data_IF_379617033467
#
_entry.id   IF_379617033467
#
_cell.length_a   1.000
_cell.length_b   1.000
_cell.length_c   1.000
_cell.angle_alpha   90.00
_cell.angle_beta   90.00
_cell.angle_gamma   90.00
#
_symmetry.space_group_name_H-M   'P 1'
#
loop_
_entity.id
_entity.type
_entity.pdbx_description
1 polymer ?
#
# COMPACT_ATOMS: atom_id res chain seq x y z
N UNK A 1 -19.55 -11.28 -23.88
CA UNK A 1 -18.51 -10.09 -23.49
C UNK A 1 -19.38 -9.11 -21.78
N UNK A 2 -18.84 -9.34 -20.76
CA UNK A 2 -19.01 -8.54 -19.85
C UNK A 2 -18.78 -7.04 -19.78
N UNK A 3 -19.81 -6.59 -19.54
CA UNK A 3 -19.73 -4.99 -19.39
C UNK A 3 -18.94 -4.26 -18.58
N UNK A 4 -17.93 -3.54 -19.22
CA UNK A 4 -16.79 -3.02 -18.05
C UNK A 4 -17.47 -2.63 -16.84
N UNK A 5 -16.71 -3.02 -15.80
CA UNK A 5 -17.37 -2.12 -13.78
C UNK A 5 -16.75 -0.76 -14.44
N UNK A 6 -17.31 -0.15 -13.98
CA UNK A 6 -17.14 1.27 -14.25
C UNK A 6 -17.12 1.93 -12.54
N UNK A 7 -16.05 2.27 -12.05
CA UNK A 7 -16.04 2.78 -10.37
C UNK A 7 -15.59 3.80 -10.28
N UNK A 8 -16.06 5.06 -9.36
CA UNK A 8 -15.84 6.65 -9.73
C UNK A 8 -15.22 6.68 -8.18
N UNK A 9 -13.39 7.04 -7.97
CA UNK A 9 -12.83 6.78 -6.86
C UNK A 9 -12.51 8.31 -6.66
N UNK A 10 -12.76 8.79 -5.12
CA UNK A 10 -12.46 9.77 -4.56
C UNK A 10 -11.14 9.78 -3.20
N UNK A 11 -9.85 9.67 -3.97
CA UNK A 11 -8.84 9.10 -3.15
C UNK A 11 -8.44 10.58 -2.12
N UNK A 12 -8.65 10.03 -0.66
CA UNK A 12 -7.94 11.16 0.11
C UNK A 12 -6.70 11.01 0.22
N UNK A 13 -5.59 11.81 1.26
CA UNK A 13 -4.45 11.37 1.66
C UNK A 13 -4.26 10.48 2.98
N UNK A 14 -5.53 10.50 3.49
CA UNK A 14 -5.79 9.40 4.52
C UNK A 14 -5.80 7.92 4.17
N UNK A 15 -6.90 7.97 2.74
CA UNK A 15 -6.72 6.47 1.71
C UNK A 15 -5.22 5.98 1.26
N UNK A 16 -4.66 7.21 0.49
CA UNK A 16 -2.83 6.36 0.84
C UNK A 16 -2.51 6.06 2.05
N UNK A 17 -2.30 6.83 2.68
CA UNK A 17 -1.99 6.47 4.32
C UNK A 17 -2.19 4.88 4.57
N UNK A 18 -3.21 4.93 4.59
CA UNK A 18 -3.93 3.55 5.21
C UNK A 18 -3.62 2.28 4.29
N UNK A 19 -3.54 2.61 3.00
CA UNK A 19 -3.19 1.75 1.72
C UNK A 19 -2.14 1.28 1.97
N UNK A 20 -1.07 2.59 2.50
CA UNK A 20 0.88 2.07 2.42
C UNK A 20 0.97 1.42 3.78
N UNK A 21 -0.03 1.69 4.86
CA UNK A 21 0.31 0.79 5.78
C UNK A 21 -0.16 -0.71 5.75
N UNK A 22 -1.18 -0.85 5.39
CA UNK A 22 -2.01 -2.09 4.89
C UNK A 22 -0.74 -3.03 4.09
N UNK A 23 -0.31 -2.06 3.26
CA UNK A 23 0.78 -2.79 1.73
C UNK A 23 2.25 -3.02 2.81
N UNK A 24 2.28 -1.99 3.39
CA UNK A 24 3.40 -2.74 4.42
C UNK A 24 3.47 -4.12 5.34
N UNK A 25 2.28 -3.33 6.18
CA UNK A 25 2.27 -4.69 7.53
C UNK A 25 2.28 -6.43 6.58
N UNK A 26 1.62 -6.43 5.33
CA UNK A 26 1.49 -7.23 4.53
C UNK A 26 2.60 -8.33 4.05
N UNK A 27 3.47 -7.55 3.96
CA UNK A 27 5.00 -7.93 2.90
C UNK A 27 6.01 -8.00 3.79
N UNK A 28 6.54 -9.33 3.50
CA UNK A 28 7.71 -10.04 4.81
C UNK A 28 8.76 -9.24 4.55
N UNK A 29 9.63 -7.80 3.73
CA UNK A 29 10.20 -6.97 3.69
C UNK A 29 10.05 -5.93 5.08
N UNK A 30 8.65 -5.56 5.25
CA UNK A 30 8.79 -4.95 6.82
C UNK A 30 9.19 -6.03 7.65
N UNK A 31 8.30 -6.80 7.71
CA UNK A 31 8.46 -7.93 9.28
C UNK A 31 10.32 -7.94 9.28
N UNK A 32 11.41 -8.18 8.21
CA UNK A 32 12.54 -8.05 8.49
C UNK A 32 13.05 -6.97 9.18
N UNK A 33 12.10 -5.71 8.64
CA UNK A 33 13.40 -4.21 8.87
C UNK A 33 12.50 -4.31 10.38
N UNK A 34 11.36 -4.96 10.95
CA UNK A 34 11.27 -4.86 12.23
C UNK A 34 11.97 -5.56 12.99
N UNK A 35 11.80 -6.96 12.72
CA UNK A 35 13.19 -8.06 13.42
C UNK A 35 14.75 -6.92 13.84
N UNK A 36 15.19 -6.57 12.78
CA UNK A 36 16.29 -5.86 12.50
C UNK A 36 16.47 -4.42 13.54
N UNK A 37 15.65 -3.72 13.20
CA UNK A 37 15.49 -2.58 14.54
C UNK A 37 15.04 -3.16 16.24
N UNK A 38 14.33 -3.97 15.91
CA UNK A 38 14.58 -4.91 17.77
C UNK A 38 16.00 -5.61 17.91
N UNK A 39 16.72 -6.11 17.11
CA UNK A 39 18.10 -6.68 17.64
C UNK A 39 18.99 -4.97 17.74
N UNK A 40 18.53 -4.62 17.11
CA UNK A 40 19.62 -3.34 17.00
C UNK A 40 19.62 -2.54 18.32
N UNK A 41 18.20 -2.45 18.49
CA UNK A 41 17.85 -1.71 20.09
C UNK A 41 17.90 -2.53 21.27
N UNK A 42 17.87 -4.17 21.40
CA UNK A 42 18.93 -4.71 22.38
C UNK A 42 19.96 -4.66 22.21
N UNK A 43 20.95 -4.99 21.26
CA UNK A 43 22.34 -4.25 21.26
C UNK A 43 22.62 -2.98 22.11
N UNK A 44 21.99 -2.07 21.97
CA UNK A 44 22.18 -0.35 22.37
C UNK A 44 21.91 -0.42 23.84
N UNK A 45 20.74 -1.43 24.29
CA UNK A 45 20.44 -1.20 25.63
C UNK A 45 21.97 -2.20 26.06
N UNK A 46 22.09 -3.54 25.26
CA UNK A 46 23.51 -4.40 26.20
C UNK A 46 24.37 -3.05 26.48
N UNK A 47 24.58 -2.49 25.27
CA UNK A 47 26.05 -2.01 25.51
C UNK A 47 26.03 -1.09 26.53
N UNK A 48 24.84 -0.06 26.63
CA UNK A 48 24.57 0.70 27.55
C UNK A 48 24.72 0.18 29.18
N UNK A 49 24.71 -0.98 29.46
CA UNK A 49 24.30 -1.60 30.48
C UNK A 49 26.06 -2.13 31.22
N UNK A 50 26.81 -2.39 30.09
CA UNK A 50 27.81 -2.94 29.91
C UNK A 50 29.26 -1.49 29.95
N UNK A 51 28.81 -0.62 29.26
CA UNK A 51 29.69 0.75 28.84
C UNK A 51 29.06 1.73 29.18
N UNK A 52 29.83 2.80 30.04
CA UNK A 52 29.06 4.43 29.81
C UNK A 52 28.44 4.65 28.87
N UNK A 53 27.48 5.56 29.09
CA UNK A 53 26.71 6.34 27.92
C UNK A 53 27.23 6.89 27.05
N UNK A 54 27.58 6.41 25.85
CA UNK A 54 28.22 7.43 24.96
C UNK A 54 27.77 7.63 23.80
N UNK A 55 28.14 8.40 22.56
CA UNK A 55 27.55 9.05 21.75
C UNK A 55 26.97 7.91 20.44
N UNK A 56 27.89 6.49 20.44
CA UNK A 56 27.92 5.42 19.75
C UNK A 56 26.30 4.41 20.05
N UNK A 57 25.77 4.81 21.27
CA UNK A 57 24.07 3.88 21.68
C UNK A 57 23.41 5.31 21.56
N UNK A 58 23.52 6.62 21.51
CA UNK A 58 22.41 7.32 20.77
C UNK A 58 22.51 6.99 19.37
N UNK A 59 23.28 7.15 18.68
CA UNK A 59 23.44 6.46 16.91
C UNK A 59 23.10 5.40 17.21
N UNK A 60 22.78 4.06 17.56
CA UNK A 60 21.99 3.20 17.41
C UNK A 60 20.94 2.88 17.57
N UNK A 61 20.37 3.97 18.86
CA UNK A 61 18.60 3.65 19.15
C UNK A 61 18.25 4.96 18.54
N UNK A 62 18.64 5.97 17.84
CA UNK A 62 18.03 6.65 16.19
C UNK A 62 18.13 5.56 15.03
N UNK A 63 19.40 4.91 14.61
CA UNK A 63 18.83 4.28 13.51
C UNK A 63 18.19 2.90 14.20
N UNK A 64 17.82 2.49 15.03
CA UNK A 64 16.98 1.51 15.75
C UNK A 64 15.42 2.06 15.70
N UNK A 65 15.28 3.29 15.24
CA UNK A 65 13.53 3.88 15.68
C UNK A 65 13.60 4.38 14.33
N UNK A 66 14.63 4.85 13.35
CA UNK A 66 14.27 4.71 11.67
C UNK A 66 14.05 3.52 11.04
N UNK A 67 14.21 2.62 11.47
CA UNK A 67 14.19 1.17 11.11
C UNK A 67 12.49 0.65 11.75
N UNK A 68 12.68 1.05 12.72
CA UNK A 68 10.76 0.69 13.31
C UNK A 68 10.21 1.42 12.56
N UNK A 69 10.29 2.85 12.60
CA UNK A 69 9.09 3.58 11.83
C UNK A 69 8.77 3.48 10.40
N UNK A 70 10.01 2.98 9.58
CA UNK A 70 10.04 2.69 7.82
C UNK A 70 9.82 4.36 7.61
N UNK A 71 10.04 5.03 7.81
CA UNK A 71 9.86 6.75 7.09
C UNK A 71 10.14 6.68 5.18
N UNK A 72 9.45 5.42 4.90
CA UNK A 72 8.94 5.67 3.35
C UNK A 72 7.97 5.40 2.87
N UNK A 73 6.76 5.61 3.69
CA UNK A 73 5.27 5.89 4.23
C UNK A 73 5.58 7.26 4.33
N UNK A 74 5.81 7.56 4.47
CA UNK A 74 5.93 9.29 5.54
C UNK A 74 6.57 10.44 4.25
N UNK A 75 7.73 9.83 3.41
CA UNK A 75 8.36 10.60 3.02
C UNK A 75 7.35 10.26 1.35
N UNK A 76 6.89 9.29 1.11
CA UNK A 76 6.10 9.23 -0.12
C UNK A 76 4.63 9.68 -0.05
N UNK A 77 3.92 10.30 1.36
CA UNK A 77 3.08 10.75 1.67
C UNK A 77 3.02 12.58 1.83
N UNK A 78 4.64 13.03 2.31
CA UNK A 78 4.89 14.27 1.64
C UNK A 78 4.84 14.17 0.36
N UNK A 79 5.38 13.54 -0.55
CA UNK A 79 5.62 14.03 -1.82
C UNK A 79 4.28 13.76 -2.46
N UNK A 80 3.44 13.06 -2.43
CA UNK A 80 2.21 12.90 -3.13
C UNK A 80 1.38 13.77 -2.42
N UNK A 81 1.22 14.82 -1.29
CA UNK A 81 0.39 15.52 -0.95
C UNK A 81 0.80 17.18 -1.54
N UNK A 82 2.25 17.22 -2.25
CA UNK A 82 2.39 18.26 -2.82
C UNK A 82 1.84 18.33 -4.61
N UNK A 83 1.81 17.42 -4.75
CA UNK A 83 1.38 16.82 -6.42
C UNK A 83 -0.17 15.98 -6.23
N UNK A 84 -0.79 16.25 -5.70
CA UNK A 84 -2.54 15.18 -6.05
C UNK A 84 -3.60 16.80 -5.99
N UNK A 85 -3.58 16.60 -7.04
CA UNK A 85 -4.91 17.27 -7.54
C UNK A 85 -6.31 16.83 -6.84
N UNK A 86 -7.19 17.44 -6.50
CA UNK A 86 -8.21 16.67 -5.73
C UNK A 86 -9.40 16.00 -7.06
N UNK A 87 -8.67 15.23 -7.61
CA UNK A 87 -9.33 14.30 -8.97
C UNK A 87 -9.83 13.61 -8.99
N UNK A 88 -10.85 13.10 -9.15
CA UNK A 88 -11.86 12.25 -9.46
C UNK A 88 -11.08 11.29 -10.38
N UNK A 89 -10.93 10.05 -9.86
CA UNK A 89 -10.38 9.12 -10.57
C UNK A 89 -11.19 8.08 -11.17
N UNK A 90 -11.34 7.56 -12.21
CA UNK A 90 -12.30 6.45 -13.02
C UNK A 90 -11.63 5.24 -12.81
N UNK A 91 -11.85 4.16 -12.60
CA UNK A 91 -11.16 3.16 -12.80
C UNK A 91 -12.35 2.57 -13.68
N UNK A 92 -12.17 1.77 -15.00
CA UNK A 92 -12.50 1.05 -15.76
C UNK A 92 -12.33 -0.84 -15.64
N UNK A 93 -12.93 -1.49 -15.26
CA UNK A 93 -12.60 -2.95 -15.00
C UNK A 93 -12.75 -4.25 -15.83
N UNK A 94 -12.36 -4.25 -16.34
CA UNK A 94 -12.45 -5.53 -17.86
C UNK A 94 -11.83 -6.56 -17.66
N UNK A 95 -12.26 -7.44 -18.93
CA UNK A 95 -10.94 -8.60 -19.26
C UNK A 95 -9.92 -8.86 -19.21
N UNK A 96 -9.39 -7.10 -19.55
CA UNK A 96 -8.09 -6.91 -20.26
C UNK A 96 -7.02 -6.86 -19.23
N UNK A 97 -7.86 -5.88 -17.69
CA UNK A 97 -7.60 -5.47 -16.72
C UNK A 97 -7.94 -4.67 -15.82
N UNK A 98 -7.49 -3.29 -15.61
CA UNK A 98 -7.49 -2.23 -14.95
C UNK A 98 -7.08 -1.14 -15.45
N UNK A 99 -8.30 -0.46 -15.77
CA UNK A 99 -7.67 1.15 -16.67
C UNK A 99 -7.91 2.01 -15.40
N UNK A 100 -7.18 2.89 -15.33
CA UNK A 100 -7.25 4.09 -14.65
C UNK A 100 -7.07 5.53 -15.30
N UNK A 101 -8.27 6.21 -14.87
CA UNK A 101 -8.46 7.88 -15.94
C UNK A 101 -8.42 8.54 -14.71
N UNK A 102 -7.86 9.87 -14.93
CA UNK A 102 -7.00 11.08 -13.67
C UNK A 102 -7.29 12.45 -14.71
N UNK A 103 -8.15 12.90 -14.95
CA UNK A 103 -8.42 13.86 -15.52
C UNK A 103 -7.97 13.55 -17.08
N UNK A 104 -7.03 14.08 -17.58
CA UNK A 104 -6.60 13.46 -19.32
C UNK A 104 -5.47 12.28 -19.06
N UNK A 105 -4.77 12.05 -18.19
CA UNK A 105 -3.84 10.84 -18.08
C UNK A 105 -4.89 9.62 -17.85
N UNK A 106 -4.68 8.00 -18.51
CA UNK A 106 -4.77 7.05 -18.65
C UNK A 106 -3.86 5.90 -18.63
N UNK A 107 -3.91 5.42 -17.45
CA UNK A 107 -3.07 4.38 -17.43
C UNK A 107 -3.77 2.83 -16.94
N UNK A 108 -3.44 1.98 -17.83
CA UNK A 108 -3.96 0.57 -18.08
C UNK A 108 -2.66 -0.31 -17.63
N UNK A 109 -3.36 -1.34 -16.83
CA UNK A 109 -2.59 -2.20 -15.88
C UNK A 109 -2.98 -3.51 -16.35
N UNK A 110 -2.78 -4.59 -17.27
CA UNK A 110 -3.47 -6.13 -17.28
C UNK A 110 -3.38 -6.86 -16.19
N UNK A 111 -3.92 -8.00 -16.16
CA UNK A 111 -4.24 -8.70 -15.08
C UNK A 111 -2.64 -9.39 -14.88
N UNK A 112 -2.13 -9.38 -15.62
CA UNK A 112 -0.63 -10.34 -15.30
C UNK A 112 0.17 -9.59 -14.91
N UNK A 113 0.15 -8.38 -14.93
CA UNK A 113 0.87 -7.46 -14.29
C UNK A 113 0.77 -6.86 -12.62
N UNK A 114 -0.39 -7.23 -12.07
CA UNK A 114 -0.97 -7.59 -10.91
C UNK A 114 -0.78 -9.19 -10.40
N UNK A 115 -0.07 -9.14 -9.40
CA UNK A 115 0.27 -10.07 -8.61
C UNK A 115 -0.65 -10.40 -7.82
N UNK A 116 -1.17 -9.64 -6.62
CA UNK A 116 -1.89 -10.24 -5.82
C UNK A 116 -3.13 -8.97 -5.34
N UNK A 117 -3.79 -9.76 -4.49
CA UNK A 117 -4.94 -8.43 -4.02
C UNK A 117 -4.72 -8.49 -2.40
N UNK A 118 -4.88 -6.99 -1.84
CA UNK A 118 -5.56 -7.27 -0.43
C UNK A 118 -6.54 -6.49 0.17
N UNK A 119 -7.69 -7.39 0.66
CA UNK A 119 -8.33 -6.83 0.96
C UNK A 119 -8.64 -6.52 2.85
N UNK A 120 -9.37 -5.18 3.11
CA UNK A 120 -9.48 -5.35 4.21
C UNK A 120 -11.07 -4.30 4.46
N UNK A 121 -11.49 -4.14 5.77
CA UNK A 121 -12.66 -3.29 6.22
C UNK A 121 -12.98 -2.69 5.44
N UNK A 122 -11.63 -1.66 4.63
CA UNK A 122 -12.11 0.03 4.26
C UNK A 122 -11.24 -0.40 3.07
N UNK A 123 -10.60 -0.89 2.53
CA UNK A 123 -9.98 -0.78 0.77
C UNK A 123 -9.41 -2.08 0.36
N UNK A 124 -9.81 -2.30 -0.72
CA UNK A 124 -9.29 -3.48 -1.57
C UNK A 124 -7.95 -2.96 -2.44
N UNK A 125 -6.83 -3.37 -1.88
CA UNK A 125 -5.63 -3.18 -2.85
C UNK A 125 -4.91 -4.08 -4.10
N UNK A 126 -5.14 -3.59 -5.50
CA UNK A 126 -4.17 -4.62 -6.56
C UNK A 126 -2.81 -4.21 -6.40
N UNK A 127 -2.06 -4.83 -6.66
CA UNK A 127 -0.39 -4.65 -6.35
C UNK A 127 -0.65 -5.70 -7.53
N UNK A 128 0.48 -4.43 -7.82
CA UNK A 128 1.56 -4.13 -9.16
C UNK A 128 2.73 -4.53 -8.84
N UNK A 129 3.75 -5.42 -8.67
CA UNK A 129 4.91 -5.72 -8.23
C UNK A 129 5.31 -5.47 -7.09
N UNK A 130 6.38 -4.70 -6.54
CA UNK A 130 6.84 -4.25 -5.65
C UNK A 130 6.84 -3.02 -4.51
N UNK A 131 6.30 -2.23 -5.61
CA UNK A 131 6.12 -0.76 -5.32
C UNK A 131 4.47 0.13 -5.90
N UNK A 132 3.81 -0.89 -6.43
CA UNK A 132 2.83 0.03 -7.38
C UNK A 132 2.09 -0.57 -6.75
N UNK A 133 0.44 -0.17 -6.30
CA UNK A 133 -0.89 -0.47 -6.34
C UNK A 133 -2.31 -0.07 -6.24
N UNK A 134 -2.88 -0.45 -6.75
CA UNK A 134 -4.10 0.30 -7.54
C UNK A 134 -5.09 0.44 -5.73
N UNK A 135 -4.96 1.72 -5.05
CA UNK A 135 -6.83 1.54 -3.71
C UNK A 135 -7.72 1.87 -4.52
N UNK A 136 -8.50 0.90 -3.79
CA UNK A 136 -9.94 0.98 -3.95
C UNK A 136 -10.67 0.89 -3.08
N UNK A 137 -10.95 2.41 -2.54
CA UNK A 137 -11.90 2.56 -1.14
C UNK A 137 -13.27 1.83 -1.10
N UNK A 138 -13.67 0.94 -0.05
CA UNK A 138 -14.66 -0.25 0.04
C UNK A 138 -15.88 0.91 -0.66
N UNK A 139 -15.84 2.31 -0.12
CA UNK A 139 -16.89 3.27 -0.56
C UNK A 139 -17.38 3.32 -2.20
N UNK A 140 -16.46 2.93 -2.97
CA UNK A 140 -16.27 3.54 -4.66
C UNK A 140 -17.49 2.21 -4.64
N UNK A 141 -17.97 1.40 -4.05
CA UNK A 141 -18.73 0.57 -4.49
C UNK A 141 -20.42 1.17 -4.27
N UNK A 142 -21.31 0.76 -5.24
CA UNK A 142 -22.25 1.74 -5.14
C UNK A 142 -23.67 0.97 -4.76
N UNK A 143 -23.21 -0.26 -4.97
CA UNK A 143 -23.78 -1.84 -4.24
C UNK A 143 -23.27 -2.55 -4.64
N UNK A 144 -23.59 -3.54 -3.33
CA UNK A 144 -23.16 -5.11 -3.18
C UNK A 144 -22.96 -5.83 -4.37
N UNK A 145 -23.68 -5.84 -5.74
CA UNK A 145 -23.65 -6.30 -6.70
C UNK A 145 -22.31 -5.63 -7.56
N UNK A 146 -21.99 -4.16 -7.74
CA UNK A 146 -20.24 -4.15 -8.13
C UNK A 146 -19.40 -4.95 -7.61
N UNK A 147 -19.62 -4.48 -6.07
CA UNK A 147 -18.78 -5.85 -5.39
C UNK A 147 -18.47 -7.12 -5.92
N UNK A 148 -19.59 -7.56 -6.07
CA UNK A 148 -19.69 -8.94 -6.06
C UNK A 148 -18.80 -9.20 -8.09
N UNK A 149 -19.10 -8.63 -8.76
CA UNK A 149 -18.83 -8.44 -9.90
C UNK A 149 -17.18 -8.19 -9.85
N UNK A 150 -16.94 -7.23 -9.03
CA UNK A 150 -15.61 -7.08 -9.25
C UNK A 150 -14.58 -8.28 -8.17
N UNK A 151 -15.01 -8.60 -7.50
CA UNK A 151 -14.53 -10.07 -6.75
C UNK A 151 -14.48 -11.26 -7.87
N UNK A 152 -15.41 -10.99 -8.83
CA UNK A 152 -15.36 -11.88 -9.77
C UNK A 152 -14.12 -12.07 -10.51
N UNK A 153 -14.05 -10.85 -10.57
CA UNK A 153 -12.96 -10.26 -12.15
C UNK A 153 -11.16 -11.02 -11.01
N UNK A 154 -11.21 -10.02 -9.82
CA UNK A 154 -10.40 -10.86 -8.85
C UNK A 154 -10.09 -12.56 -8.84
N UNK A 155 -10.93 -13.25 -8.63
CA UNK A 155 -10.62 -14.23 -8.64
C UNK A 155 -10.62 -15.28 -9.58
N UNK A 156 -11.29 -14.56 -10.11
CA UNK A 156 -10.73 -15.35 -11.68
C UNK A 156 -9.65 -14.76 -12.58
N UNK A 157 -8.46 -13.66 -12.18
CA UNK A 157 -7.63 -13.28 -12.55
C UNK A 157 -6.55 -13.14 -11.93
N UNK A 158 -6.67 -13.14 -10.57
CA UNK A 158 -5.74 -12.76 -9.44
C UNK A 158 -5.70 -14.64 -8.85
N UNK A 159 -4.26 -14.71 -7.89
CA UNK A 159 -4.20 -15.52 -6.80
C UNK A 159 -5.07 -14.41 -5.87
N UNK A 160 -5.82 -15.28 -4.75
CA UNK A 160 -6.54 -13.91 -3.79
C UNK A 160 -5.38 -14.37 -2.49
N UNK A 161 -4.61 -13.58 -2.01
CA UNK A 161 -3.67 -13.92 -0.90
C UNK A 161 -4.44 -13.83 0.25
N UNK A 162 -4.55 -14.89 0.98
CA UNK A 162 -5.45 -14.36 2.09
C UNK A 162 -4.39 -13.96 3.59
#
# INVERSE_FOLDING_TARGET
MSEPLQLCITTSIRDTLSAAQLYQTTTIKHRIYQAGAGVLFALALWQGYSLSFGGNQLMLIVIALLLAIDPVPLILMIMSSFNQPKNNTTLLIDESGVTRIIGDRTAHVTWTKLTRSIENRNYILLVAGSWNYIVIPQRAFSNPNSKNTFQQFINTHLKVSK
#
